data_IF_777472536261
#
_entry.id   IF_777472536261
#
_cell.length_a   1.000
_cell.length_b   1.000
_cell.length_c   1.000
_cell.angle_alpha   90.00
_cell.angle_beta   90.00
_cell.angle_gamma   90.00
#
_symmetry.space_group_name_H-M   'P 1'
#
loop_
_entity.id
_entity.type
_entity.pdbx_description
1 polymer ?
#
# COMPACT_ATOMS: atom_id res chain seq x y z
N UNK A 1 17.85 -31.16 -32.88
CA UNK A 1 17.93 -29.40 -33.10
C UNK A 1 17.63 -29.34 -31.59
N UNK A 2 18.30 -28.10 -31.47
CA UNK A 2 18.27 -27.44 -30.51
C UNK A 2 16.69 -26.37 -29.89
N UNK A 3 16.47 -26.47 -28.53
CA UNK A 3 14.89 -26.13 -28.17
C UNK A 3 15.10 -25.60 -27.17
N UNK A 4 14.08 -24.67 -26.82
CA UNK A 4 13.62 -23.66 -25.45
C UNK A 4 12.75 -23.61 -25.37
N UNK A 5 12.17 -23.29 -24.18
CA UNK A 5 10.49 -23.32 -23.75
C UNK A 5 10.35 -22.52 -22.34
N UNK A 6 10.75 -21.20 -22.53
CA UNK A 6 10.69 -20.19 -21.59
C UNK A 6 9.77 -20.28 -20.22
N UNK A 7 8.94 -20.82 -20.97
CA UNK A 7 7.27 -20.48 -19.88
C UNK A 7 8.00 -21.70 -18.92
N UNK A 8 7.78 -22.73 -19.62
CA UNK A 8 7.74 -23.91 -18.28
C UNK A 8 9.63 -24.21 -17.87
N UNK A 9 10.08 -24.38 -18.47
CA UNK A 9 11.57 -24.60 -18.76
C UNK A 9 12.46 -23.65 -18.23
N UNK A 10 12.31 -22.33 -17.67
CA UNK A 10 13.36 -21.21 -17.94
C UNK A 10 14.78 -21.74 -18.01
N UNK A 11 15.52 -21.07 -19.03
CA UNK A 11 17.20 -21.40 -18.77
C UNK A 11 17.69 -22.82 -18.87
N UNK A 12 16.84 -23.73 -19.68
CA UNK A 12 17.15 -24.94 -19.86
C UNK A 12 16.82 -24.74 -21.36
N UNK A 13 18.52 -26.17 -21.89
CA UNK A 13 18.45 -25.83 -23.25
C UNK A 13 17.63 -27.20 -23.46
N UNK A 14 16.50 -27.48 -24.59
CA UNK A 14 16.08 -28.84 -25.16
C UNK A 14 16.85 -29.18 -26.36
N UNK A 15 16.36 -30.70 -26.35
CA UNK A 15 17.17 -31.69 -27.68
C UNK A 15 15.87 -31.85 -28.07
N UNK A 16 15.52 -31.84 -29.23
CA UNK A 16 14.36 -32.50 -30.00
C UNK A 16 15.44 -34.44 -30.38
N UNK A 17 14.69 -35.18 -29.72
CA UNK A 17 15.28 -36.22 -29.33
C UNK A 17 14.68 -37.57 -30.23
N UNK A 18 13.43 -37.40 -30.44
CA UNK A 18 12.52 -37.95 -31.85
C UNK A 18 11.04 -37.48 -32.51
N UNK A 19 10.83 -37.47 -33.17
CA UNK A 19 9.52 -36.91 -33.73
C UNK A 19 8.60 -38.28 -34.05
N UNK A 20 7.43 -38.31 -33.15
CA UNK A 20 6.84 -39.67 -33.35
C UNK A 20 5.37 -39.33 -34.10
N UNK A 21 4.99 -40.08 -35.26
CA UNK A 21 4.64 -40.16 -36.16
C UNK A 21 3.05 -40.72 -35.98
N UNK A 22 2.17 -40.41 -35.82
CA UNK A 22 0.96 -40.93 -35.55
C UNK A 22 -0.17 -40.78 -36.87
N UNK A 23 -0.75 -41.49 -36.64
CA UNK A 23 -2.09 -41.73 -37.76
C UNK A 23 -3.10 -39.92 -38.29
N UNK A 24 -3.24 -39.63 -37.21
CA UNK A 24 -3.77 -38.36 -37.17
C UNK A 24 -2.71 -36.70 -37.28
N UNK A 25 -1.68 -37.13 -36.38
CA UNK A 25 -0.51 -36.00 -36.07
C UNK A 25 0.79 -36.30 -35.65
N UNK A 26 1.92 -35.46 -36.11
CA UNK A 26 3.10 -35.85 -35.22
C UNK A 26 3.38 -34.78 -33.65
N UNK A 27 3.70 -35.53 -33.51
CA UNK A 27 4.49 -34.97 -31.95
C UNK A 27 6.33 -34.65 -32.00
N UNK A 28 6.73 -33.79 -31.63
CA UNK A 28 7.83 -33.73 -31.67
C UNK A 28 8.45 -33.70 -30.07
N UNK A 29 9.36 -34.52 -29.69
CA UNK A 29 9.68 -35.18 -28.35
C UNK A 29 10.99 -34.82 -27.98
N UNK A 30 11.29 -34.03 -26.68
CA UNK A 30 12.42 -33.31 -26.52
C UNK A 30 12.59 -33.62 -24.90
N UNK A 31 13.73 -33.51 -25.25
CA UNK A 31 14.54 -33.91 -23.68
C UNK A 31 15.12 -32.69 -23.06
N UNK A 32 14.70 -32.36 -22.15
CA UNK A 32 14.88 -30.80 -21.36
C UNK A 32 16.28 -31.00 -20.50
N UNK A 33 17.34 -30.26 -20.59
CA UNK A 33 18.92 -30.61 -19.59
C UNK A 33 18.18 -30.31 -18.04
N UNK A 34 16.92 -30.24 -17.81
CA UNK A 34 16.71 -29.70 -16.22
C UNK A 34 15.84 -30.81 -15.92
N UNK A 35 15.84 -32.11 -16.80
CA UNK A 35 14.98 -33.09 -16.67
C UNK A 35 15.69 -34.57 -16.94
N UNK A 36 15.08 -35.39 -16.27
CA UNK A 36 15.62 -36.89 -16.42
C UNK A 36 14.74 -37.53 -17.73
N UNK A 37 13.47 -37.31 -18.06
CA UNK A 37 12.44 -37.83 -18.53
C UNK A 37 12.26 -36.44 -20.10
N UNK A 38 11.29 -37.08 -21.16
CA UNK A 38 11.21 -36.54 -22.36
C UNK A 38 9.74 -35.78 -22.27
N UNK A 39 9.67 -35.25 -22.96
CA UNK A 39 8.60 -34.06 -22.97
C UNK A 39 7.95 -34.43 -24.61
N UNK A 40 6.41 -34.33 -24.61
CA UNK A 40 5.58 -34.14 -25.99
C UNK A 40 5.37 -33.01 -26.56
N UNK A 41 5.66 -32.37 -27.93
CA UNK A 41 4.37 -31.65 -28.10
C UNK A 41 4.12 -31.47 -29.23
N UNK A 42 3.17 -30.86 -29.68
CA UNK A 42 2.70 -30.66 -30.92
C UNK A 42 3.66 -30.46 -31.67
N UNK A 43 3.45 -30.14 -33.51
CA UNK A 43 4.23 -29.98 -34.38
C UNK A 43 4.34 -28.38 -34.23
N UNK A 44 3.50 -27.48 -33.64
CA UNK A 44 3.24 -25.86 -33.60
C UNK A 44 3.81 -25.76 -31.92
N UNK A 45 4.24 -26.69 -31.64
CA UNK A 45 5.11 -26.27 -30.81
C UNK A 45 5.03 -26.07 -29.00
N UNK A 46 3.20 -26.81 -29.53
CA UNK A 46 3.00 -26.91 -27.59
C UNK A 46 2.38 -28.19 -26.88
N UNK A 47 2.58 -27.67 -25.30
CA UNK A 47 3.40 -28.70 -24.69
C UNK A 47 1.88 -29.68 -24.87
N UNK A 48 1.80 -30.98 -24.91
CA UNK A 48 0.89 -31.98 -25.11
C UNK A 48 -0.24 -31.82 -23.72
N UNK A 49 0.24 -31.93 -22.73
CA UNK A 49 0.14 -31.92 -21.45
C UNK A 49 -0.69 -30.87 -21.13
N UNK A 50 -0.97 -29.82 -21.98
CA UNK A 50 -1.30 -28.87 -21.44
C UNK A 50 -2.99 -28.93 -22.17
N UNK A 51 -4.12 -27.47 -21.64
CA UNK A 51 -5.42 -27.65 -22.39
C UNK A 51 -4.53 -27.19 -24.05
N UNK A 52 -5.93 -27.36 -24.54
CA UNK A 52 -6.24 -27.40 -26.10
C UNK A 52 -6.34 -25.75 -26.57
N UNK A 53 -6.37 -25.23 -25.28
CA UNK A 53 -6.03 -23.59 -25.64
C UNK A 53 -4.93 -23.02 -25.28
N UNK A 54 -4.23 -23.90 -24.61
CA UNK A 54 -2.81 -23.55 -24.75
C UNK A 54 -1.77 -22.61 -25.97
N UNK A 55 -1.19 -21.73 -25.48
CA UNK A 55 -0.40 -20.91 -26.82
C UNK A 55 0.81 -21.85 -26.67
N UNK A 56 1.62 -22.02 -27.92
CA UNK A 56 2.39 -22.75 -28.12
C UNK A 56 3.98 -21.77 -27.40
N UNK A 57 4.63 -22.78 -27.13
CA UNK A 57 5.53 -22.65 -26.22
C UNK A 57 7.39 -22.85 -26.59
N UNK A 58 7.49 -23.68 -26.92
CA UNK A 58 8.29 -23.98 -28.01
C UNK A 58 9.21 -23.71 -29.30
N UNK A 59 10.29 -23.09 -28.61
CA UNK A 59 10.79 -21.97 -30.12
C UNK A 59 11.83 -22.34 -30.04
N UNK A 60 12.90 -22.48 -31.11
CA UNK A 60 14.14 -22.54 -31.62
C UNK A 60 15.17 -21.79 -30.95
N UNK A 61 14.85 -20.78 -30.78
CA UNK A 61 15.84 -19.53 -30.31
C UNK A 61 15.36 -19.34 -28.66
N UNK A 62 15.99 -19.01 -27.60
CA UNK A 62 15.73 -18.31 -26.55
C UNK A 62 14.95 -17.09 -26.35
N UNK A 63 14.02 -17.24 -25.73
CA UNK A 63 13.48 -15.90 -25.52
C UNK A 63 12.74 -15.66 -23.82
N UNK A 64 12.51 -14.42 -23.84
CA UNK A 64 12.01 -14.02 -22.37
C UNK A 64 10.70 -13.73 -22.03
N UNK A 65 9.40 -14.09 -21.37
CA UNK A 65 8.29 -13.97 -20.78
C UNK A 65 8.25 -12.61 -20.06
N UNK A 66 7.48 -11.21 -20.37
CA UNK A 66 7.77 -10.50 -19.83
C UNK A 66 6.39 -9.78 -19.51
N UNK A 67 6.03 -8.86 -18.29
CA UNK A 67 5.14 -8.40 -18.47
C UNK A 67 4.04 -9.18 -17.80
N UNK A 68 4.18 -10.16 -16.93
CA UNK A 68 3.71 -10.99 -16.05
C UNK A 68 3.61 -10.65 -14.90
N UNK A 69 3.24 -10.02 -13.90
CA UNK A 69 2.82 -9.50 -12.56
C UNK A 69 1.74 -9.73 -11.84
N UNK A 70 1.76 -10.56 -11.12
CA UNK A 70 0.36 -10.72 -10.05
C UNK A 70 0.21 -9.98 -8.76
N UNK A 71 0.26 -8.42 -8.96
CA UNK A 71 0.31 -7.92 -7.31
C UNK A 71 -1.22 -7.42 -7.36
N UNK A 72 -1.61 -7.80 -6.47
CA UNK A 72 -3.05 -6.87 -5.64
C UNK A 72 -3.28 -5.69 -6.35
N UNK A 73 -3.47 -5.15 -6.40
CA UNK A 73 -3.95 -3.91 -6.63
C UNK A 73 -3.92 -3.27 -5.64
N UNK A 74 -3.26 -1.90 -5.42
CA UNK A 74 -3.10 -1.33 -4.06
C UNK A 74 -4.74 -0.47 -4.37
N UNK A 75 -5.38 -0.38 -2.89
CA UNK A 75 -6.77 0.01 -3.42
C UNK A 75 -6.45 1.61 -2.90
N UNK A 76 -7.49 2.40 -4.30
CA UNK A 76 -7.49 3.66 -4.03
C UNK A 76 -8.54 4.30 -3.29
N UNK A 77 -8.24 5.60 -3.09
CA UNK A 77 -8.83 6.52 -2.73
C UNK A 77 -10.51 6.12 -2.63
N UNK A 78 -10.97 6.16 -3.80
CA UNK A 78 -12.28 6.11 -4.79
C UNK A 78 -13.02 4.49 -4.31
N UNK A 79 -12.12 4.05 -4.12
CA UNK A 79 -12.69 2.36 -3.67
C UNK A 79 -13.01 2.42 -1.84
N UNK A 80 -12.14 2.87 -1.48
CA UNK A 80 -12.06 3.40 0.15
C UNK A 80 -13.68 4.26 0.29
N UNK A 81 -13.57 5.12 -0.50
CA UNK A 81 -15.26 5.99 -0.19
C UNK A 81 -16.20 5.61 -0.96
N UNK A 82 -16.41 4.51 -1.57
CA UNK A 82 -17.13 3.41 -2.06
C UNK A 82 -17.85 2.46 -1.33
N UNK A 83 -16.24 1.80 -0.40
CA UNK A 83 -16.93 0.66 0.28
C UNK A 83 -17.23 1.67 2.29
N UNK A 84 -16.82 2.64 2.56
CA UNK A 84 -17.59 3.62 3.37
C UNK A 84 -18.82 3.93 3.10
N UNK A 85 -19.15 4.28 2.03
CA UNK A 85 -20.75 4.69 1.53
C UNK A 85 -21.54 3.57 1.43
N UNK A 86 -21.04 2.32 1.28
CA UNK A 86 -21.68 1.26 1.27
C UNK A 86 -21.85 0.55 2.64
N UNK A 87 -20.73 0.71 3.70
CA UNK A 87 -20.63 0.54 5.08
C UNK A 87 -21.71 1.86 5.86
N UNK A 88 -21.89 3.13 5.46
CA UNK A 88 -22.75 3.88 5.61
C UNK A 88 -24.25 3.40 5.79
N UNK A 89 -24.48 2.56 4.67
CA UNK A 89 -25.95 2.56 4.26
C UNK A 89 -26.43 0.90 5.37
N UNK A 90 -25.44 0.52 5.39
CA UNK A 90 -25.66 -0.27 6.50
C UNK A 90 -25.95 -0.34 8.01
N UNK A 91 -25.70 1.11 8.33
CA UNK A 91 -26.00 1.80 9.47
C UNK A 91 -24.76 1.77 10.33
N UNK A 92 -23.82 0.73 10.35
CA UNK A 92 -22.44 0.74 11.04
C UNK A 92 -21.45 1.93 11.58
N UNK A 93 -21.52 3.01 10.67
CA UNK A 93 -20.45 3.65 10.32
C UNK A 93 -21.18 5.54 10.72
N UNK A 94 -22.92 5.18 10.88
CA UNK A 94 -23.42 6.28 10.24
C UNK A 94 -23.26 7.38 11.94
N UNK A 95 -22.88 7.08 13.04
CA UNK A 95 -22.65 8.16 13.88
C UNK A 95 -20.80 8.19 14.05
N UNK A 96 -20.54 7.51 14.08
CA UNK A 96 -18.31 7.82 13.48
C UNK A 96 -18.61 8.86 12.38
N UNK A 97 -19.24 8.81 11.36
CA UNK A 97 -18.75 9.66 10.13
C UNK A 97 -19.13 11.41 10.58
N UNK A 98 -20.70 11.40 11.37
CA UNK A 98 -20.53 12.81 11.82
C UNK A 98 -20.22 13.15 13.31
N UNK A 99 -19.56 12.43 13.76
CA UNK A 99 -17.94 12.92 14.98
C UNK A 99 -17.02 13.12 14.30
N UNK A 100 -16.53 12.53 13.26
CA UNK A 100 -15.45 12.62 12.54
C UNK A 100 -15.54 14.13 11.93
N UNK A 101 -16.61 14.72 11.37
CA UNK A 101 -16.80 15.74 10.63
C UNK A 101 -16.84 16.90 11.70
N UNK A 102 -17.72 16.85 12.80
CA UNK A 102 -17.14 17.69 13.91
C UNK A 102 -16.17 17.52 14.69
N UNK A 103 -15.04 16.95 14.78
CA UNK A 103 -13.80 16.89 14.73
C UNK A 103 -13.18 17.04 13.69
N UNK A 104 -13.13 17.17 13.06
CA UNK A 104 -12.44 17.91 11.40
C UNK A 104 -12.12 19.46 11.30
N UNK A 105 -13.90 19.80 11.51
CA UNK A 105 -13.95 21.18 11.55
C UNK A 105 -13.60 22.18 13.36
N UNK A 106 -13.61 21.23 14.32
CA UNK A 106 -13.15 21.55 15.42
C UNK A 106 -11.54 21.81 15.44
N UNK A 107 -10.55 20.39 14.72
CA UNK A 107 -9.33 20.44 14.44
C UNK A 107 -8.88 22.00 13.82
N UNK A 108 -9.73 22.09 12.45
CA UNK A 108 -9.65 23.06 11.40
C UNK A 108 -9.28 24.29 12.61
N UNK A 109 -10.55 24.80 13.34
CA UNK A 109 -10.15 25.94 14.11
C UNK A 109 -9.29 26.18 14.79
N UNK A 110 -9.50 24.97 15.64
CA UNK A 110 -7.74 24.89 16.53
C UNK A 110 -6.56 25.02 16.23
N UNK A 111 -6.23 24.73 14.58
CA UNK A 111 -5.28 25.00 14.02
C UNK A 111 -4.99 26.53 13.84
N UNK A 112 -5.90 27.35 13.22
CA UNK A 112 -6.39 28.61 12.95
C UNK A 112 -6.04 29.36 14.20
N UNK A 113 -6.74 29.02 15.36
CA UNK A 113 -6.40 29.99 16.61
C UNK A 113 -5.60 29.44 17.15
N UNK A 114 -4.42 28.44 17.05
CA UNK A 114 -3.24 28.09 17.46
C UNK A 114 -1.93 29.21 16.66
N UNK A 115 -2.25 29.43 15.46
CA UNK A 115 -0.92 30.09 14.87
C UNK A 115 -1.58 31.55 14.99
N UNK A 116 -3.28 32.16 15.43
CA UNK A 116 -3.02 33.31 16.11
C UNK A 116 -2.73 33.85 17.57
N UNK A 117 -2.75 32.74 18.02
CA UNK A 117 -2.43 32.72 19.60
C UNK A 117 -0.55 32.81 19.56
N UNK A 118 -0.44 31.97 19.03
CA UNK A 118 1.70 32.14 18.67
C UNK A 118 1.78 33.49 17.64
N UNK A 119 1.68 34.28 17.18
CA UNK A 119 1.79 35.63 16.32
C UNK A 119 2.14 35.32 15.28
N UNK A 120 1.66 33.84 14.56
CA UNK A 120 2.63 33.86 12.99
C UNK A 120 4.13 32.49 13.39
N UNK A 121 4.27 32.42 15.22
CA UNK A 121 5.44 31.87 15.17
C UNK A 121 5.12 30.40 14.92
N UNK A 122 6.35 29.76 14.13
CA UNK A 122 6.02 28.14 13.69
C UNK A 122 7.64 27.28 14.56
N UNK A 123 6.94 26.22 14.53
CA UNK A 123 8.54 25.17 15.36
C UNK A 123 9.34 24.82 14.18
N UNK A 124 10.20 24.78 14.64
CA UNK A 124 12.05 24.48 13.77
C UNK A 124 12.33 22.67 14.51
N UNK A 125 11.30 21.98 14.01
CA UNK A 125 11.88 20.81 13.95
C UNK A 125 13.05 20.45 13.65
N UNK A 126 14.00 20.79 12.36
CA UNK A 126 15.34 20.67 12.25
C UNK A 126 16.14 20.81 13.08
N UNK A 127 15.85 21.41 14.43
CA UNK A 127 16.79 21.90 15.84
C UNK A 127 16.54 20.42 16.48
N UNK A 128 17.47 19.58 16.75
CA UNK A 128 17.37 19.23 17.76
C UNK A 128 17.41 19.49 19.34
N UNK A 129 17.13 19.18 20.30
CA UNK A 129 16.98 19.68 21.75
C UNK A 129 16.43 21.48 22.01
N UNK A 130 15.35 21.93 20.94
CA UNK A 130 14.30 22.80 21.35
C UNK A 130 13.51 22.38 22.55
N UNK A 131 13.18 23.13 23.35
CA UNK A 131 11.46 22.95 24.44
C UNK A 131 10.49 23.62 23.32
N UNK A 132 9.62 22.63 22.93
CA UNK A 132 8.29 22.76 22.43
C UNK A 132 7.23 22.32 23.31
N UNK A 133 6.24 23.55 23.40
CA UNK A 133 4.98 23.51 24.37
C UNK A 133 4.06 23.27 23.72
N UNK A 134 3.33 21.53 23.77
CA UNK A 134 2.11 21.46 23.09
C UNK A 134 1.17 20.69 23.78
N UNK A 135 -0.11 20.75 23.41
CA UNK A 135 -1.67 19.90 23.52
C UNK A 135 -1.25 18.79 22.84
N UNK A 136 -1.51 17.72 23.61
CA UNK A 136 -1.56 16.08 22.88
C UNK A 136 -2.76 15.39 23.70
N UNK A 137 -2.89 14.14 23.29
CA UNK A 137 -4.02 13.74 23.80
C UNK A 137 -3.20 12.08 24.00
N UNK A 138 -3.02 11.48 25.48
CA UNK A 138 -2.48 10.42 26.32
C UNK A 138 -3.49 9.85 26.96
N UNK A 139 -3.79 8.39 26.62
CA UNK A 139 -4.58 7.92 27.48
C UNK A 139 -5.71 8.01 27.01
N UNK A 140 -6.53 8.67 25.72
CA UNK A 140 -7.44 9.19 26.02
C UNK A 140 -8.05 10.50 26.74
N UNK A 141 -6.78 11.12 27.29
CA UNK A 141 -6.95 12.52 28.48
C UNK A 141 -6.16 13.61 27.46
N UNK A 142 -6.79 14.95 27.33
CA UNK A 142 -6.10 15.54 26.72
C UNK A 142 -5.17 16.41 27.93
N UNK A 143 -3.72 16.36 27.51
CA UNK A 143 -2.46 16.97 28.40
C UNK A 143 -1.43 17.59 28.13
N UNK A 144 -0.85 18.64 28.67
CA UNK A 144 -0.03 19.62 28.36
C UNK A 144 1.39 18.98 28.18
N UNK A 145 1.97 18.94 27.15
CA UNK A 145 3.59 18.70 27.54
C UNK A 145 4.39 19.44 27.13
N UNK A 146 5.72 19.71 27.74
CA UNK A 146 7.13 20.62 27.62
C UNK A 146 8.24 19.79 27.18
N UNK A 147 8.09 18.72 27.11
CA UNK A 147 9.38 17.92 27.11
C UNK A 147 10.20 17.67 26.18
N UNK A 148 11.66 17.01 26.27
CA UNK A 148 12.57 16.91 25.30
C UNK A 148 11.79 15.98 24.27
N UNK A 149 11.10 15.14 24.61
CA UNK A 149 10.94 14.21 23.66
C UNK A 149 9.57 14.51 21.99
N UNK A 150 9.20 15.76 22.80
CA UNK A 150 8.38 16.74 21.62
C UNK A 150 9.45 17.13 20.30
N UNK A 151 11.09 17.19 20.66
CA UNK A 151 11.38 17.04 19.23
C UNK A 151 11.53 15.66 18.41
N UNK A 152 11.25 14.96 19.35
CA UNK A 152 11.16 13.52 18.21
C UNK A 152 9.81 12.76 17.45
N UNK A 153 8.56 13.82 17.89
CA UNK A 153 7.21 13.51 17.41
C UNK A 153 6.46 15.03 17.42
N UNK A 154 6.21 15.02 16.02
CA UNK A 154 5.17 16.11 15.63
C UNK A 154 3.76 16.39 16.23
N UNK A 155 3.96 17.50 16.73
CA UNK A 155 2.42 17.70 17.27
C UNK A 155 1.32 18.70 16.79
N UNK A 156 0.42 18.78 16.53
CA UNK A 156 -0.55 20.06 15.54
C UNK A 156 -0.36 21.35 16.43
N UNK A 157 -0.79 21.04 17.60
CA UNK A 157 -0.95 22.00 18.82
C UNK A 157 0.07 22.24 19.73
N UNK A 158 1.42 22.74 18.93
CA UNK A 158 2.18 23.59 19.29
C UNK A 158 2.43 24.99 19.37
N UNK A 159 3.06 25.22 20.59
CA UNK A 159 3.71 27.18 21.27
C UNK A 159 4.98 27.67 21.43
N UNK A 160 4.84 28.56 21.04
CA UNK A 160 6.14 29.22 21.30
C UNK A 160 6.59 29.51 22.75
N UNK A 161 5.63 29.58 23.48
CA UNK A 161 5.88 29.96 25.12
C UNK A 161 4.56 28.68 25.57
N UNK A 162 5.14 28.05 27.13
CA UNK A 162 3.90 27.39 28.00
C UNK A 162 3.17 28.47 28.46
N UNK A 163 3.35 29.60 28.42
CA UNK A 163 1.49 30.31 29.05
C UNK A 163 0.68 30.75 27.85
N UNK A 164 1.26 30.66 26.70
CA UNK A 164 0.52 31.07 25.40
C UNK A 164 -0.25 29.47 25.68
N UNK A 165 0.14 28.38 25.70
CA UNK A 165 -0.44 27.15 25.63
C UNK A 165 -1.31 26.81 26.70
N UNK A 166 -0.99 27.32 27.94
CA UNK A 166 -1.66 27.05 29.23
C UNK A 166 -3.15 28.04 29.24
N UNK A 167 -2.72 28.95 28.28
CA UNK A 167 -3.76 30.06 28.32
C UNK A 167 -4.77 29.44 26.73
N UNK A 168 -4.42 29.05 26.01
CA UNK A 168 -4.77 28.73 24.54
C UNK A 168 -5.63 27.26 25.16
N UNK A 169 -5.11 25.97 26.13
CA UNK A 169 -6.34 24.82 26.76
C UNK A 169 -7.24 25.26 27.40
N UNK A 170 -7.12 26.57 28.38
CA UNK A 170 -8.30 26.73 29.44
C UNK A 170 -9.25 27.20 28.43
N UNK A 171 -8.72 28.65 26.97
CA UNK A 171 -9.77 28.80 26.58
C UNK A 171 -10.66 28.27 25.23
N UNK A 172 -9.91 27.58 25.14
CA UNK A 172 -10.38 26.50 24.13
C UNK A 172 -10.49 24.59 24.46
N UNK A 173 -11.27 24.88 25.52
CA UNK A 173 -11.18 23.57 25.68
C UNK A 173 -12.43 23.12 25.68
N UNK A 174 -13.58 23.24 25.06
CA UNK A 174 -14.73 22.80 24.48
C UNK A 174 -14.24 22.13 23.16
N UNK A 175 -13.71 22.80 22.28
CA UNK A 175 -13.12 23.11 21.20
C UNK A 175 -12.11 21.75 21.13
N UNK A 176 -11.36 21.60 22.03
CA UNK A 176 -10.27 20.35 21.98
C UNK A 176 -11.28 19.27 22.77
N UNK A 177 -12.19 19.40 23.35
CA UNK A 177 -13.00 18.21 23.77
C UNK A 177 -13.52 17.19 22.37
N UNK A 178 -14.03 18.23 21.41
CA UNK A 178 -14.60 17.70 20.58
C UNK A 178 -13.69 17.56 19.24
N UNK A 179 -12.41 17.76 18.72
CA UNK A 179 -11.45 17.42 18.35
C UNK A 179 -10.19 16.12 18.83
N UNK A 180 -10.79 16.11 20.02
CA UNK A 180 -9.61 15.31 20.81
C UNK A 180 -9.56 13.81 20.18
N UNK A 181 -10.33 13.12 18.99
CA UNK A 181 -10.26 12.02 17.88
C UNK A 181 -9.11 12.16 17.38
N UNK A 182 -8.60 13.16 16.86
CA UNK A 182 -7.77 13.65 15.62
C UNK A 182 -6.60 14.19 16.52
N UNK A 183 -6.46 14.28 17.78
CA UNK A 183 -5.35 15.17 18.40
C UNK A 183 -4.21 14.01 18.86
#
# INVERSE_FOLDING_TARGET
MKVYDSVFFPKSEGKVVEIDKRVDCERVIVQFDCLDYKLSYTEQGRLTSTHNEAVPTLSTSPYTFQGFEQKAPTPTYEEAEEWMKKEYVKGSICLMMRDVFEALEALRKLIVLRDYYNEGWQPDWSKKNRMHFCIRVRNNKITKDSNSDINEFNAVLVFSDYTIRDKFLEEQKELLEIAKPLL
#
